data_IF_486861194707
#
_entry.id   IF_486861194707
#
_cell.length_a   1.000
_cell.length_b   1.000
_cell.length_c   1.000
_cell.angle_alpha   90.00
_cell.angle_beta   90.00
_cell.angle_gamma   90.00
#
_symmetry.space_group_name_H-M   'P 1'
#
loop_
_entity.id
_entity.type
_entity.pdbx_description
1 polymer ?
#
# COMPACT_ATOMS: atom_id res chain seq x y z
N UNK A 1 -9.39 -6.51 -19.37
CA UNK A 1 -8.27 -7.22 -18.98
C UNK A 1 -7.20 -7.86 -18.00
N UNK A 2 -7.53 -8.57 -17.66
CA UNK A 2 -5.80 -8.56 -16.70
C UNK A 2 -5.36 -10.10 -16.89
N UNK A 3 -4.58 -9.67 -18.20
CA UNK A 3 -3.73 -10.43 -18.78
C UNK A 3 -2.46 -10.47 -18.52
N UNK A 4 -1.96 -10.08 -17.29
CA UNK A 4 -0.88 -10.09 -16.95
C UNK A 4 0.27 -9.42 -17.50
N UNK A 5 -0.06 -8.27 -18.37
CA UNK A 5 0.78 -7.32 -18.93
C UNK A 5 1.18 -6.29 -18.13
N UNK A 6 0.45 -6.12 -16.76
CA UNK A 6 0.60 -5.10 -15.88
C UNK A 6 0.68 -6.16 -14.42
N UNK A 7 2.02 -6.19 -13.85
CA UNK A 7 1.52 -6.85 -12.11
C UNK A 7 1.33 -5.31 -10.86
N UNK A 8 -0.09 -5.14 -11.19
CA UNK A 8 -0.83 -4.31 -9.94
C UNK A 8 -0.08 -4.21 -8.90
N UNK A 9 0.03 -5.41 -8.44
CA UNK A 9 0.43 -5.55 -6.66
C UNK A 9 1.84 -4.88 -6.34
N UNK A 10 2.93 -3.92 -7.76
CA UNK A 10 4.01 -3.36 -7.71
C UNK A 10 3.66 -1.94 -7.27
N UNK A 11 2.35 -1.46 -7.67
CA UNK A 11 2.05 -0.28 -7.17
C UNK A 11 2.20 0.03 -5.19
N UNK A 12 2.34 -1.06 -4.64
CA UNK A 12 1.79 -0.70 -3.11
C UNK A 12 3.92 -0.47 -2.78
N UNK A 13 4.38 0.58 -2.40
CA UNK A 13 5.76 0.92 -1.98
C UNK A 13 5.82 0.82 -0.42
N UNK A 14 4.46 0.23 0.32
CA UNK A 14 4.36 -0.01 1.71
C UNK A 14 3.31 -1.08 2.29
N UNK A 15 3.86 -2.10 3.39
CA UNK A 15 3.06 -2.84 3.60
C UNK A 15 2.75 -3.10 5.13
N UNK A 16 1.84 -3.31 5.99
CA UNK A 16 1.54 -2.79 7.19
C UNK A 16 0.02 -3.85 7.70
N UNK A 17 0.43 -3.96 8.99
CA UNK A 17 -0.47 -5.03 9.47
C UNK A 17 -1.96 -4.26 10.07
N UNK A 18 -2.69 -4.67 9.79
CA UNK A 18 -4.07 -4.54 10.34
C UNK A 18 -4.39 -3.40 11.04
N UNK A 19 -3.39 -3.90 12.68
CA UNK A 19 -3.78 -2.48 13.88
C UNK A 19 -2.90 -1.60 13.41
N UNK A 20 -2.25 -1.59 12.22
CA UNK A 20 -1.60 -0.15 11.78
C UNK A 20 -1.96 0.29 10.66
N UNK A 21 -3.36 0.45 10.57
CA UNK A 21 -3.90 1.23 9.67
C UNK A 21 -3.73 2.67 9.78
N UNK A 22 -3.79 3.24 10.77
CA UNK A 22 -3.60 4.73 11.34
C UNK A 22 -2.02 5.14 10.66
N UNK A 23 -1.13 4.38 10.66
CA UNK A 23 0.07 4.68 10.76
C UNK A 23 0.37 4.50 9.02
N UNK A 24 -0.15 3.97 8.10
CA UNK A 24 -0.72 4.26 6.78
C UNK A 24 -1.13 5.28 6.51
N UNK A 25 -2.46 5.63 7.12
CA UNK A 25 -2.53 7.43 6.54
C UNK A 25 -1.68 8.27 6.86
N UNK A 26 -1.16 8.38 7.89
CA UNK A 26 -0.13 9.24 8.31
C UNK A 26 1.26 9.39 7.50
N UNK A 27 1.65 8.28 7.07
CA UNK A 27 2.83 7.95 6.43
C UNK A 27 2.97 8.40 4.82
N UNK A 28 0.83 8.44 4.63
CA UNK A 28 0.97 9.13 2.96
C UNK A 28 0.65 10.50 3.18
N UNK A 29 -0.25 11.02 4.39
CA UNK A 29 -0.24 12.29 4.59
C UNK A 29 1.07 13.08 4.10
N UNK A 30 2.23 12.43 5.13
CA UNK A 30 3.64 13.08 4.90
C UNK A 30 4.19 12.55 3.93
N UNK A 31 3.30 12.24 2.98
CA UNK A 31 4.40 11.83 0.98
C UNK A 31 5.24 10.80 1.65
N UNK A 32 5.65 10.34 3.15
CA UNK A 32 6.79 8.78 3.02
C UNK A 32 6.06 7.64 2.41
N UNK A 33 4.97 7.35 1.97
CA UNK A 33 4.58 6.24 0.97
C UNK A 33 3.41 6.75 -0.08
N UNK A 34 3.51 6.33 -0.68
CA UNK A 34 2.39 6.45 -2.05
C UNK A 34 1.14 5.61 -2.28
N UNK A 35 1.20 4.39 -1.56
CA UNK A 35 0.20 3.32 -1.67
C UNK A 35 0.99 1.86 -0.53
N UNK A 36 0.18 2.11 0.50
CA UNK A 36 -0.39 1.10 1.96
C UNK A 36 -0.88 0.19 1.27
N UNK A 37 0.04 -1.28 1.21
CA UNK A 37 -1.16 -2.55 1.82
C UNK A 37 -1.59 -3.03 2.84
N UNK A 38 -2.30 -3.17 3.32
CA UNK A 38 -2.91 -3.47 4.62
C UNK A 38 -3.10 -5.03 4.61
N UNK A 39 -2.18 -5.97 5.42
CA UNK A 39 -2.49 -7.01 5.34
C UNK A 39 -3.24 -7.40 6.88
N UNK A 40 -4.44 -8.34 7.16
CA UNK A 40 -4.79 -9.03 8.45
C UNK A 40 -3.98 -9.75 8.93
#
# INVERSE_FOLDING_TARGET
>A
MLDGTINPGLVFDRVLPLDQTAEGYRLMDDREALKVMIRP
#
